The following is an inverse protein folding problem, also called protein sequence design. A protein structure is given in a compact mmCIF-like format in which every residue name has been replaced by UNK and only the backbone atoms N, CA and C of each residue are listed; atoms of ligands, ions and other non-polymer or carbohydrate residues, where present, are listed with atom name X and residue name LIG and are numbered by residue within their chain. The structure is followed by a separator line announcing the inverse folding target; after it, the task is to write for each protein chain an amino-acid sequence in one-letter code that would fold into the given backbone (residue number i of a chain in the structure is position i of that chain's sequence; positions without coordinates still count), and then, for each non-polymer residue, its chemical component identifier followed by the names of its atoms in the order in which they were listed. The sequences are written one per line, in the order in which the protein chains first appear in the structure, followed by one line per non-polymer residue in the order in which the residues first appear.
data_IF_844317947019
#
_entry.id   IF_844317947019
#
_cell.length_a   1.000
_cell.length_b   1.000
_cell.length_c   1.000
_cell.angle_alpha   90.00
_cell.angle_beta   90.00
_cell.angle_gamma   90.00
#
_symmetry.space_group_name_H-M   'P 1'
#
loop_
_entity.id
_entity.type
_entity.pdbx_description
1 polymer ?
#
# COMPACT_ATOMS: atom_id res chain seq x y z
N UNK A 1 -14.62 -15.25 -0.70
CA UNK A 1 -14.57 -13.75 0.70
C UNK A 1 -15.26 -14.11 1.82
N UNK A 2 -16.53 -14.76 1.60
CA UNK A 2 -17.17 -15.19 2.47
C UNK A 2 -16.61 -16.22 3.86
N UNK A 3 -16.19 -17.02 3.50
CA UNK A 3 -15.45 -17.55 4.46
C UNK A 3 -13.98 -17.46 4.97
N UNK A 4 -13.54 -16.23 4.41
CA UNK A 4 -12.64 -15.51 5.21
C UNK A 4 -13.20 -14.44 6.32
N UNK A 5 -14.57 -13.73 6.17
CA UNK A 5 -15.06 -13.49 6.46
C UNK A 5 -15.18 -13.90 7.89
N UNK A 6 -15.83 -15.77 7.85
CA UNK A 6 -15.99 -16.53 9.07
C UNK A 6 -14.95 -16.66 10.02
N UNK A 7 -13.34 -16.83 8.78
CA UNK A 7 -12.52 -17.36 9.77
C UNK A 7 -12.10 -15.79 10.60
N UNK A 8 -12.02 -14.58 10.09
CA UNK A 8 -11.89 -13.67 10.95
C UNK A 8 -13.17 -13.78 11.95
N UNK A 9 -14.27 -13.54 11.80
CA UNK A 9 -14.88 -13.90 12.97
C UNK A 9 -14.35 -14.97 14.39
N UNK A 10 -13.92 -15.78 13.75
CA UNK A 10 -13.31 -16.88 15.20
C UNK A 10 -12.08 -16.46 14.92
N UNK A 11 -10.74 -15.84 14.39
CA UNK A 11 -9.64 -15.43 14.85
C UNK A 11 -9.87 -14.20 15.99
N UNK A 12 -10.60 -13.22 15.40
CA UNK A 12 -11.29 -12.23 16.81
C UNK A 12 -11.30 -12.76 18.25
N UNK A 13 -11.96 -13.83 17.80
CA UNK A 13 -12.44 -14.30 19.67
C UNK A 13 -11.32 -15.23 20.10
N UNK A 14 -10.07 -15.41 19.55
CA UNK A 14 -9.38 -16.41 20.04
C UNK A 14 -8.41 -15.78 20.96
N UNK A 15 -8.38 -16.03 22.38
CA UNK A 15 -7.41 -15.63 23.11
C UNK A 15 -5.52 -15.87 22.78
N UNK A 16 -5.10 -14.43 22.62
CA UNK A 16 -3.72 -14.51 22.23
C UNK A 16 -2.64 -13.78 23.18
N UNK A 17 -1.27 -13.45 22.53
CA UNK A 17 -0.28 -13.07 23.54
C UNK A 17 -0.58 -11.62 23.60
N UNK A 18 -1.06 -11.09 22.59
CA UNK A 18 -1.72 -9.72 22.20
C UNK A 18 -2.92 -9.12 23.64
N UNK A 19 -4.13 -10.38 23.80
CA UNK A 19 -4.95 -10.12 24.29
C UNK A 19 -6.26 -10.93 24.32
N UNK A 20 -7.32 -10.50 24.39
CA UNK A 20 -8.77 -11.38 24.31
C UNK A 20 -9.80 -10.25 23.83
N UNK A 21 -11.07 -11.04 23.20
CA UNK A 21 -12.16 -9.93 22.59
C UNK A 21 -12.65 -9.35 23.40
N UNK A 22 -12.44 -9.49 24.90
CA UNK A 22 -13.26 -8.30 25.65
C UNK A 22 -12.55 -7.41 25.97
N UNK A 23 -11.17 -7.16 26.11
CA UNK A 23 -10.24 -5.74 25.70
C UNK A 23 -10.09 -5.09 24.35
N UNK A 24 -10.80 -6.70 23.48
CA UNK A 24 -10.36 -6.45 21.77
C UNK A 24 -8.40 -6.17 21.95
N UNK A 25 -7.65 -5.88 22.81
CA UNK A 25 -5.97 -6.15 22.48
C UNK A 25 -5.88 -7.30 21.86
N UNK A 26 -6.47 -8.05 21.73
CA UNK A 26 -5.97 -9.82 20.85
C UNK A 26 -6.32 -9.28 19.20
N UNK A 27 -7.52 -8.32 18.84
CA UNK A 27 -7.29 -7.88 17.37
C UNK A 27 -5.70 -7.74 17.22
N UNK A 28 -5.18 -7.01 17.60
CA UNK A 28 -3.41 -7.04 17.47
C UNK A 28 -2.64 -7.89 17.19
N UNK A 29 -2.97 -9.11 17.73
CA UNK A 29 -1.92 -10.24 17.12
C UNK A 29 -1.93 -10.38 15.20
N UNK A 30 -0.66 -10.68 14.88
CA UNK A 30 0.22 -10.30 13.81
C UNK A 30 -0.44 -11.92 12.78
N UNK A 31 -0.39 -12.96 13.76
CA UNK A 31 -0.74 -14.10 12.85
C UNK A 31 -1.18 -15.04 13.96
N UNK A 32 -1.93 -16.31 13.64
CA UNK A 32 -2.00 -17.40 13.60
C UNK A 32 -1.84 -18.56 13.10
N UNK A 33 -2.34 -19.89 13.75
CA UNK A 33 -1.65 -21.04 13.02
C UNK A 33 -2.85 -21.58 11.58
N UNK A 34 -2.68 -22.03 10.87
CA UNK A 34 -3.46 -22.20 9.70
C UNK A 34 -4.45 -23.40 9.99
N UNK A 35 -4.39 -23.67 11.63
CA UNK A 35 -6.25 -24.57 11.88
C UNK A 35 -6.67 -23.53 12.86
N UNK A 36 -6.35 -22.16 12.79
CA UNK A 36 -7.09 -21.39 13.41
C UNK A 36 -6.79 -21.11 14.79
N UNK A 37 -5.75 -21.40 15.42
CA UNK A 37 -5.29 -21.33 16.85
C UNK A 37 -4.28 -19.97 17.36
N UNK A 38 -3.76 -20.22 18.38
CA UNK A 38 -3.16 -19.29 18.84
C UNK A 38 -1.67 -19.10 18.37
N UNK A 39 -1.40 -18.41 17.78
CA UNK A 39 0.29 -18.07 17.46
C UNK A 39 1.19 -17.95 19.58
N UNK A 40 1.17 -19.09 19.56
CA UNK A 40 2.10 -18.79 21.16
C UNK A 40 3.43 -18.74 21.34
N UNK A 41 4.29 -17.99 20.40
CA UNK A 41 5.88 -17.93 20.34
C UNK A 41 6.27 -16.57 20.47
N UNK A 42 7.22 -16.12 20.66
CA UNK A 42 7.97 -14.85 20.83
C UNK A 42 7.84 -14.59 19.55
N UNK A 43 7.42 -12.86 19.37
CA UNK A 43 6.98 -12.17 18.42
C UNK A 43 6.97 -10.71 18.41
N UNK A 44 7.16 -10.33 17.20
CA UNK A 44 6.93 -8.45 17.16
C UNK A 44 5.33 -8.43 16.95
N UNK A 45 4.83 -8.63 18.62
CA UNK A 45 3.61 -7.69 18.73
C UNK A 45 3.23 -6.53 19.72
N UNK A 46 2.53 -6.12 19.91
CA UNK A 46 1.04 -6.52 19.00
C UNK A 46 1.48 -5.00 16.86
N UNK A 47 0.96 -5.88 16.30
CA UNK A 47 0.90 -5.00 15.16
C UNK A 47 -0.59 -4.53 14.66
N UNK A 48 -0.52 -3.34 14.53
CA UNK A 48 -2.18 -2.50 14.91
C UNK A 48 -2.55 -1.84 13.73
N UNK A 49 -1.78 -2.18 12.28
CA UNK A 49 -2.48 -2.18 11.33
C UNK A 49 -3.38 -3.51 10.44
N UNK A 50 -3.16 -4.81 10.82
CA UNK A 50 -4.16 -5.77 11.14
C UNK A 50 -5.79 -5.67 10.99
N UNK A 51 -6.13 -5.04 12.05
CA UNK A 51 -7.96 -4.56 12.21
C UNK A 51 -8.02 -3.90 11.09
N UNK A 52 -7.23 -2.69 10.49
CA UNK A 52 -7.45 -1.67 9.64
C UNK A 52 -7.61 -2.37 8.43
N UNK A 53 -6.33 -3.31 7.74
CA UNK A 53 -6.52 -3.82 6.73
C UNK A 53 -7.68 -5.14 6.49
N UNK A 54 -7.83 -5.81 7.98
CA UNK A 54 -9.03 -6.70 7.64
C UNK A 54 -10.70 -5.69 7.30
N UNK A 55 -10.68 -4.89 8.70
CA UNK A 55 -12.18 -4.36 8.36
C UNK A 55 -12.24 -3.24 7.09
N UNK A 56 -11.34 -2.63 6.46
CA UNK A 56 -11.15 -2.32 5.38
C UNK A 56 -11.71 -3.25 3.78
N UNK A 57 -11.04 -4.23 3.75
CA UNK A 57 -11.45 -5.29 3.02
C UNK A 57 -12.58 -5.82 2.81
N UNK A 58 -13.09 -6.01 4.32
CA UNK A 58 -14.63 -6.67 4.11
C UNK A 58 -15.46 -5.34 3.88
N UNK A 59 -15.29 -4.15 4.29
CA UNK A 59 -16.35 -3.18 3.82
C UNK A 59 -16.12 -3.10 2.28
N UNK A 60 -15.08 -2.79 1.61
CA UNK A 60 -15.21 -2.76 0.26
C UNK A 60 -15.82 -4.17 -0.47
N UNK A 61 -15.97 -5.53 -0.05
CA UNK A 61 -16.71 -6.63 -0.65
C UNK A 61 -18.17 -6.27 -0.01
N UNK A 62 -18.59 -5.67 0.68
CA UNK A 62 -19.81 -5.41 1.17
C UNK A 62 -20.05 -3.92 0.50
N UNK A 63 -19.34 -3.55 0.06
CA UNK A 63 -19.75 -2.18 -1.11
C UNK A 63 -19.89 -2.75 -2.09
N UNK A 64 -19.36 -3.66 -3.01
CA UNK A 64 -18.97 -4.82 -4.41
C UNK A 64 -20.45 -5.09 -4.10
N UNK A 65 -21.00 -5.69 -3.28
CA UNK A 65 -22.53 -6.43 -3.13
C UNK A 65 -23.60 -6.00 -3.42
N UNK A 66 -23.10 -4.57 -2.37
CA UNK A 66 -24.47 -3.60 -2.51
C UNK A 66 -24.40 -2.83 -3.78
N UNK A 67 -23.23 -2.62 -4.76
CA UNK A 67 -23.35 -2.07 -6.27
C UNK A 67 -23.71 -3.05 -7.04
N UNK A 68 -23.47 -4.66 -7.13
CA UNK A 68 -24.06 -5.50 -7.89
C UNK A 68 -25.66 -5.85 -7.70
N UNK A 69 -25.63 -5.70 -6.79
CA UNK A 69 -27.25 -6.06 -5.80
C UNK A 69 -26.92 -7.87 -5.76
N UNK A 70 -25.86 -8.38 -5.55
CA UNK A 70 -25.82 -9.81 -4.65
C UNK A 70 -26.15 -9.60 -3.29
N UNK A 71 -26.37 -10.60 -2.89
CA UNK A 71 -26.56 -11.45 -1.59
C UNK A 71 -25.14 -12.06 -0.86
N UNK A 72 -25.05 -11.86 0.12
CA UNK A 72 -24.15 -12.69 1.37
C UNK A 72 -24.46 -14.04 1.34
N UNK A 73 -23.83 -14.68 0.64
CA UNK A 73 -24.24 -16.39 1.23
C UNK A 73 -23.65 -16.93 2.59
N UNK A 74 -23.60 -18.36 3.08
CA UNK A 74 -22.89 -18.87 4.15
C UNK A 74 -23.90 -18.58 5.47
N UNK A 75 -24.88 -18.27 5.31
CA UNK A 75 -25.44 -17.74 6.46
C UNK A 75 -24.81 -16.52 6.92
N UNK A 76 -24.50 -15.54 6.17
CA UNK A 76 -24.29 -14.48 6.57
C UNK A 76 -25.01 -13.30 6.07
N UNK A 77 -25.21 -12.20 7.30
CA UNK A 77 -25.54 -10.74 6.47
C UNK A 77 -25.02 -9.45 6.78
N UNK A 78 -24.90 -8.53 5.98
CA UNK A 78 -24.62 -6.96 6.18
C UNK A 78 -24.52 -6.97 7.53
N UNK A 79 -25.76 -6.78 8.30
CA UNK A 79 -25.78 -6.79 10.03
C UNK A 79 -24.76 -7.58 10.64
N UNK A 80 -25.09 -8.55 10.78
CA UNK A 80 -23.76 -9.34 11.36
C UNK A 80 -22.52 -9.21 11.07
N UNK A 81 -22.06 -9.01 9.98
CA UNK A 81 -20.66 -8.46 9.70
C UNK A 81 -20.33 -7.69 10.11
N UNK A 82 -21.32 -6.20 10.04
CA UNK A 82 -20.80 -5.05 10.57
C UNK A 82 -20.88 -4.58 11.75
N UNK A 83 -21.53 -5.65 12.26
CA UNK A 83 -21.59 -5.95 14.25
C UNK A 83 -20.78 -6.64 14.83
N UNK A 84 -20.58 -7.41 14.41
CA UNK A 84 -19.19 -8.75 15.08
C UNK A 84 -18.03 -8.14 14.61
N UNK A 85 -17.88 -8.24 13.72
CA UNK A 85 -16.52 -7.76 13.22
C UNK A 85 -15.65 -6.68 12.22
N UNK A 86 -16.35 -5.68 12.04
CA UNK A 86 -16.06 -4.17 10.97
C UNK A 86 -15.89 -3.43 12.61
N UNK A 87 -17.50 -3.51 13.33
CA UNK A 87 -17.17 -2.40 14.42
C UNK A 87 -16.41 -3.20 15.84
N UNK A 88 -16.03 -4.32 16.14
CA UNK A 88 -15.01 -4.25 16.94
C UNK A 88 -13.48 -4.13 16.42
N UNK A 89 -13.27 -4.40 14.71
CA UNK A 89 -11.93 -3.87 14.26
C UNK A 89 -11.90 -2.47 14.63
N UNK A 90 -12.61 -1.69 14.07
CA UNK A 90 -12.73 -0.08 14.14
C UNK A 90 -12.68 0.46 15.86
N UNK A 91 -12.96 -0.29 16.50
CA UNK A 91 -13.31 -0.08 18.37
C UNK A 91 -11.62 -0.17 18.51
N UNK A 92 -10.90 -1.43 18.13
CA UNK A 92 -9.77 -1.11 18.45
C UNK A 92 -8.90 0.11 17.98
N UNK A 93 -9.06 0.46 16.89
CA UNK A 93 -8.29 1.30 16.02
C UNK A 93 -8.36 2.17 17.09
N UNK A 94 -9.86 2.86 17.27
CA UNK A 94 -9.87 4.07 18.14
C UNK A 94 -9.06 4.33 19.57
N UNK A 95 -9.38 2.66 20.19
CA UNK A 95 -8.68 2.62 21.36
C UNK A 95 -7.03 2.81 21.40
N UNK A 96 -6.38 2.29 20.24
CA UNK A 96 -4.89 1.88 20.00
C UNK A 96 -3.66 2.76 19.00
N UNK A 97 -4.68 3.98 17.84
CA UNK A 97 -3.60 4.32 17.10
C UNK A 97 -2.84 5.28 17.67
N UNK A 98 -2.41 6.03 19.05
CA UNK A 98 -1.50 6.73 19.50
C UNK A 98 -0.65 5.93 20.05
N UNK A 99 -0.06 4.50 20.40
CA UNK A 99 0.18 3.48 20.92
C UNK A 99 1.28 2.89 19.70
N UNK A 100 2.69 2.45 20.33
CA UNK A 100 3.46 1.81 20.01
C UNK A 100 2.96 0.70 19.75
N UNK A 101 3.44 0.05 18.29
CA UNK A 101 3.29 -1.44 17.88
C UNK A 101 4.42 -1.63 17.04
N UNK A 102 4.38 -2.66 16.19
CA UNK A 102 4.91 -3.19 15.33
C UNK A 102 4.90 -2.78 14.37
N UNK A 103 6.10 -2.66 13.21
CA UNK A 103 5.38 -2.41 11.80
C UNK A 103 5.22 -3.34 11.34
N UNK A 104 4.73 -3.26 9.77
CA UNK A 104 4.05 -3.49 8.72
C UNK A 104 5.18 -5.16 8.37
N UNK A 105 6.66 -4.72 8.65
CA UNK A 105 8.02 -5.85 8.75
C UNK A 105 8.29 -6.04 9.64
N UNK A 106 7.41 -6.32 10.79
CA UNK A 106 7.53 -7.20 12.36
C UNK A 106 8.63 -6.67 12.81
N UNK A 107 9.29 -5.57 12.83
CA UNK A 107 10.49 -5.03 13.33
C UNK A 107 11.03 -4.18 14.08
N UNK A 108 10.21 -2.93 13.84
CA UNK A 108 10.57 -1.75 14.54
C UNK A 108 9.25 -1.39 15.86
N UNK A 109 9.08 -1.98 16.61
CA UNK A 109 8.43 -1.15 17.66
C UNK A 109 8.22 0.43 18.00
N UNK A 110 7.39 0.94 16.73
CA UNK A 110 7.23 2.41 17.15
C UNK A 110 5.57 2.31 17.01
N UNK A 111 5.74 4.10 15.94
CA UNK A 111 4.13 4.39 15.24
C UNK A 111 4.62 4.84 13.83
N UNK A 112 3.95 4.36 12.86
CA UNK A 112 4.45 4.38 11.68
C UNK A 112 3.54 4.35 10.30
N UNK A 113 4.08 5.23 9.73
CA UNK A 113 2.77 5.97 8.82
C UNK A 113 2.52 4.85 8.01
N UNK A 114 2.31 4.01 7.62
CA UNK A 114 1.69 2.94 7.04
C UNK A 114 0.31 2.89 7.99
N UNK A 115 0.81 2.13 8.94
CA UNK A 115 -0.46 1.36 9.80
C UNK A 115 -1.09 2.42 10.70
N UNK A 116 -0.56 4.11 10.43
CA UNK A 116 -2.04 5.06 10.55
C UNK A 116 -2.66 5.24 9.42
N UNK A 117 -2.29 5.56 8.50
CA UNK A 117 -2.35 6.05 7.26
C UNK A 117 -3.94 4.85 6.68
N UNK A 118 -3.65 3.37 7.13
CA UNK A 118 -4.33 2.49 6.90
C UNK A 118 -5.55 2.42 7.68
N UNK A 119 -5.22 2.62 9.10
CA UNK A 119 -6.27 3.28 10.33
C UNK A 119 -6.77 4.26 9.68
N UNK A 120 -6.38 5.10 9.30
CA UNK A 120 -7.25 6.61 8.83
C UNK A 120 -8.21 6.60 7.80
N UNK A 121 -7.66 5.59 6.86
CA UNK A 121 -8.72 4.89 5.60
C UNK A 121 -9.60 4.29 6.18
N UNK A 122 -9.71 3.14 7.20
CA UNK A 122 -10.56 2.32 7.71
C UNK A 122 -11.72 3.29 8.92
N UNK A 123 -11.14 3.71 9.44
CA UNK A 123 -12.19 5.09 9.71
C UNK A 123 -12.90 5.87 9.29
N UNK A 124 -12.69 6.18 8.09
CA UNK A 124 -13.48 6.86 6.68
C UNK A 124 -14.38 5.81 6.14
N UNK A 125 -13.66 4.75 6.37
CA UNK A 125 -15.14 3.60 5.59
C UNK A 125 -15.97 3.24 6.56
N UNK A 126 -15.72 3.28 7.75
CA UNK A 126 -16.33 3.00 9.02
C UNK A 126 -17.59 3.90 9.52
N UNK A 127 -17.15 5.33 9.04
CA UNK A 127 -17.88 6.11 9.05
C UNK A 127 -18.70 6.37 8.04
N UNK A 128 -18.72 5.80 6.70
CA UNK A 128 -19.89 6.14 5.82
C UNK A 128 -20.79 4.06 5.94
N UNK A 129 -20.07 3.16 6.32
CA UNK A 129 -20.65 1.97 7.05
C UNK A 129 -21.80 2.38 8.18
N UNK A 130 -21.42 3.00 9.68
CA UNK A 130 -21.95 3.65 10.77
C UNK A 130 -23.40 4.25 10.21
N UNK A 131 -23.11 5.11 9.27
CA UNK A 131 -24.12 5.73 8.73
C UNK A 131 -25.19 4.88 7.84
N UNK A 132 -24.90 4.17 7.49
CA UNK A 132 -25.80 3.04 6.45
C UNK A 132 -26.29 2.01 7.46
N UNK A 133 -26.28 1.90 8.44
CA UNK A 133 -26.49 1.15 9.25
C UNK A 133 -26.86 1.91 10.23
N UNK A 134 -27.22 2.96 10.55
CA UNK A 134 -27.85 3.88 11.30
C UNK A 134 -27.38 3.68 12.88
N UNK A 135 -26.45 3.81 12.93
CA UNK A 135 -25.19 3.49 13.91
C UNK A 135 -25.08 5.10 14.43
N UNK A 136 -25.52 5.94 14.64
CA UNK A 136 -25.42 7.46 14.95
C UNK A 136 -24.55 7.84 16.27
N UNK A 137 -24.61 7.19 17.27
CA UNK A 137 -23.50 7.01 18.09
C UNK A 137 -21.89 6.41 18.12
N UNK A 138 -22.26 5.70 17.17
CA UNK A 138 -20.61 4.77 16.70
C UNK A 138 -20.01 5.63 15.76
N UNK A 139 -20.73 6.69 14.51
CA UNK A 139 -20.60 7.69 13.92
C UNK A 139 -20.08 8.45 14.31
N UNK A 140 -20.47 8.96 15.12
CA UNK A 140 -19.77 10.59 16.03
C UNK A 140 -18.30 9.88 16.84
N UNK A 141 -18.32 8.99 17.34
CA UNK A 141 -17.13 8.41 17.82
C UNK A 141 -15.99 7.78 16.78
N UNK A 142 -16.29 7.73 15.20
CA UNK A 142 -15.54 7.98 14.69
C UNK A 142 -15.12 8.76 13.38
N UNK A 143 -15.85 9.87 13.76
CA UNK A 143 -14.98 10.96 13.20
C UNK A 143 -14.84 11.43 14.26
N UNK A 144 -15.04 11.63 15.54
CA UNK A 144 -13.81 12.68 16.49
C UNK A 144 -12.53 11.67 16.31
N UNK A 145 -12.47 10.16 15.97
CA UNK A 145 -11.06 9.37 16.15
C UNK A 145 -10.44 9.58 14.49
N UNK A 146 -11.41 9.70 13.43
CA UNK A 146 -10.77 9.88 12.20
C UNK A 146 -10.22 11.28 12.32
N UNK A 147 -10.73 12.55 12.74
CA UNK A 147 -9.72 13.71 13.15
C UNK A 147 -9.04 13.81 13.87
N UNK A 148 -8.87 13.54 14.88
CA UNK A 148 -7.85 12.77 15.95
C UNK A 148 -6.61 12.38 15.16
N UNK A 149 -6.81 11.30 14.54
CA UNK A 149 -5.87 10.44 14.06
C UNK A 149 -4.95 11.22 13.04
N UNK A 150 -6.23 12.25 11.48
CA UNK A 150 -5.48 13.12 10.76
C UNK A 150 -4.41 13.89 11.06
N UNK A 151 -5.31 14.61 12.64
CA UNK A 151 -4.27 15.51 13.37
C UNK A 151 -3.16 15.15 13.65
N UNK A 152 -3.05 13.87 14.29
CA UNK A 152 -1.75 13.09 14.65
C UNK A 152 -0.64 12.74 13.67
N UNK A 153 -1.14 12.27 12.81
CA UNK A 153 -0.42 11.78 11.34
C UNK A 153 0.41 13.49 10.88
N UNK A 154 -0.34 14.46 10.99
CA UNK A 154 0.43 15.84 10.04
C UNK A 154 1.45 16.06 11.35
N UNK A 155 0.91 16.40 12.72
CA UNK A 155 1.98 16.69 13.84
C UNK A 155 3.04 15.31 14.61
N UNK A 156 2.81 14.45 13.80
CA UNK A 156 3.70 13.46 14.03
C UNK A 156 5.48 13.79 13.93
N UNK A 157 5.30 13.72 12.38
CA UNK A 157 6.47 14.02 11.98
C UNK A 157 6.56 13.08 10.61
N UNK A 158 5.70 12.28 10.08
CA UNK A 158 6.10 11.56 8.97
C UNK A 158 6.36 12.65 8.06
N UNK A 159 5.61 14.28 7.49
CA UNK A 159 6.08 14.41 6.59
C UNK A 159 6.87 15.75 6.96
N UNK A 160 7.33 16.15 8.20
CA UNK A 160 8.45 17.22 7.89
C UNK A 160 9.68 17.29 7.16
N UNK A 161 10.38 16.07 6.04
CA UNK A 161 11.35 15.95 5.32
C UNK A 161 11.37 16.14 4.39
N UNK A 162 11.43 15.96 3.39
CA UNK A 162 11.25 16.23 1.66
C UNK A 162 10.67 15.24 0.66
N UNK A 163 10.73 13.79 1.87
CA UNK A 163 10.29 12.47 1.52
C UNK A 163 9.38 11.95 2.69
N UNK A 164 8.35 11.11 2.38
CA UNK A 164 7.67 10.67 3.61
C UNK A 164 8.51 9.38 4.52
N UNK A 165 8.61 10.12 5.84
CA UNK A 165 9.73 9.41 6.76
C UNK A 165 9.11 8.37 7.56
N UNK A 166 8.69 7.21 7.47
CA UNK A 166 8.07 6.31 7.69
C UNK A 166 8.12 5.62 8.91
N UNK A 167 9.27 5.76 9.56
CA UNK A 167 9.34 5.76 11.35
C UNK A 167 10.28 6.77 11.85
N UNK A 168 9.31 8.13 12.21
CA UNK A 168 10.26 9.40 12.50
C UNK A 168 10.85 9.41 13.93
N UNK A 169 10.69 8.65 14.29
CA UNK A 169 11.44 7.83 15.89
C UNK A 169 12.25 6.76 15.67
N UNK A 170 12.50 6.37 14.73
CA UNK A 170 13.87 5.34 14.64
C UNK A 170 14.87 5.89 14.13
N UNK A 171 16.05 4.65 14.43
CA UNK A 171 17.74 5.12 14.01
C UNK A 171 17.70 5.18 12.60
N UNK A 172 16.28 4.36 11.35
CA UNK A 172 16.56 4.52 10.34
C UNK A 172 16.22 5.90 9.80
N UNK A 173 17.21 5.37 7.90
CA UNK A 173 16.40 7.26 7.51
C UNK A 173 15.67 7.73 7.44
N UNK A 174 14.04 6.15 7.37
CA UNK A 174 12.78 6.52 7.42
C UNK A 174 12.45 6.86 5.76
N UNK A 175 13.38 6.15 4.95
CA UNK A 175 12.86 5.54 3.57
C UNK A 175 12.56 4.45 3.54
N UNK A 176 10.93 4.09 3.41
CA UNK A 176 10.92 2.74 3.21
C UNK A 176 9.61 2.83 2.36
N UNK A 177 9.29 1.47 1.17
CA UNK A 177 8.46 1.18 0.49
C UNK A 177 7.09 1.25 0.80
N UNK A 178 6.51 0.91 2.26
CA UNK A 178 5.80 1.06 3.34
C UNK A 178 5.10 2.31 3.05
N UNK A 179 5.76 3.48 3.03
CA UNK A 179 5.12 4.51 2.52
C UNK A 179 4.06 4.95 1.28
N UNK A 180 5.03 4.64 0.44
CA UNK A 180 4.27 3.96 -1.02
C UNK A 180 3.19 2.82 -0.43
N UNK A 181 3.51 2.04 -0.18
CA UNK A 181 1.97 1.25 -0.08
C UNK A 181 1.47 1.42 0.87
N UNK A 182 0.93 2.74 1.73
CA UNK A 182 0.10 3.20 2.58
C UNK A 182 -0.67 4.07 1.47
N UNK A 183 0.07 4.81 0.58
CA UNK A 183 -0.22 5.57 -0.51
C UNK A 183 -1.41 4.27 -1.40
N UNK A 184 -0.91 3.27 -1.80
CA UNK A 184 -1.80 2.59 -3.02
C UNK A 184 -2.43 1.82 -1.90
N UNK A 185 -2.00 1.25 -0.69
CA UNK A 185 -3.72 1.28 0.23
C UNK A 185 -4.93 2.01 0.43
N UNK A 186 -4.25 2.56 0.33
CA UNK A 186 -5.74 3.90 0.83
C UNK A 186 -6.12 4.83 -0.46
N UNK A 187 -7.35 5.78 -0.40
CA UNK A 187 -7.35 6.46 -1.27
C UNK A 187 -7.62 7.96 -0.52
N UNK A 188 -6.57 8.21 0.24
CA UNK A 188 -6.37 9.37 1.17
C UNK A 188 -5.49 9.92 1.00
N UNK A 189 -6.03 11.56 0.57
CA UNK A 189 -5.16 12.38 -0.30
C UNK A 189 -4.35 12.95 1.43
N UNK A 190 -3.65 12.64 2.23
CA UNK A 190 -2.63 13.26 3.46
C UNK A 190 -1.26 13.90 3.01
N UNK A 191 -0.79 12.74 2.14
CA UNK A 191 0.72 13.08 1.63
C UNK A 191 0.46 14.06 0.38
N UNK A 192 1.41 14.91 0.03
CA UNK A 192 1.34 15.91 -1.02
C UNK A 192 2.16 14.99 -1.65
N UNK A 193 1.61 14.65 -3.20
CA UNK A 193 1.48 13.90 -4.03
C UNK A 193 3.46 13.91 -4.60
N UNK A 194 4.30 15.26 -4.65
CA UNK A 194 5.62 15.97 -4.74
C UNK A 194 6.18 14.54 -3.68
N UNK A 195 6.26 14.91 -2.67
CA UNK A 195 6.93 13.71 -1.55
C UNK A 195 6.47 12.46 -1.73
N UNK A 196 5.31 11.90 -2.32
CA UNK A 196 5.33 10.46 -2.39
C UNK A 196 6.25 10.16 -4.04
N UNK A 197 5.87 10.83 -4.73
CA UNK A 197 7.20 11.31 -6.37
C UNK A 197 8.66 11.09 -5.50
N UNK A 198 9.12 12.43 -4.87
CA UNK A 198 10.40 12.23 -3.87
C UNK A 198 10.39 11.00 -3.36
N UNK A 199 9.89 10.21 -2.88
CA UNK A 199 10.17 9.32 -1.88
C UNK A 199 10.63 7.80 -2.48
N UNK A 200 10.06 7.90 -4.12
CA UNK A 200 9.58 6.31 -4.93
C UNK A 200 11.16 6.87 -5.56
N UNK A 201 11.42 8.59 -5.84
CA UNK A 201 12.82 8.80 -6.55
C UNK A 201 13.88 8.38 -5.58
N UNK A 202 14.15 8.82 -4.49
CA UNK A 202 15.03 8.16 -3.35
C UNK A 202 15.24 6.91 -3.19
N UNK A 203 13.71 6.35 -2.79
CA UNK A 203 14.24 4.46 -2.55
C UNK A 203 15.15 3.97 -4.21
N UNK A 204 14.51 4.60 -5.23
CA UNK A 204 15.01 4.00 -6.40
C UNK A 204 16.81 4.36 -6.69
N UNK A 205 16.76 5.61 -5.96
CA UNK A 205 18.37 5.85 -5.82
C UNK A 205 18.96 5.26 -5.04
N UNK A 206 18.65 4.83 -4.03
CA UNK A 206 19.29 4.07 -3.01
C UNK A 206 19.80 2.75 -3.06
N UNK A 207 18.20 1.67 -4.06
CA UNK A 207 18.51 0.72 -4.37
C UNK A 207 19.27 0.89 -5.51
N UNK A 208 19.90 1.19 -6.20
CA UNK A 208 20.31 1.29 -7.60
C UNK A 208 22.02 1.25 -6.99
N UNK A 209 22.27 1.66 -6.04
CA UNK A 209 23.41 2.11 -5.44
C UNK A 209 23.56 0.66 -4.88
N UNK A 210 22.56 -0.17 -3.87
CA UNK A 210 23.03 -0.98 -2.73
C UNK A 210 22.70 -2.60 -3.59
N UNK A 211 22.33 -2.66 -4.92
CA UNK A 211 21.67 -3.79 -5.46
C UNK A 211 22.73 -3.74 -6.85
N UNK A 212 23.62 -4.82 -6.71
CA UNK A 212 24.36 -4.93 -7.74
C UNK A 212 23.29 -5.49 -9.19
N UNK A 213 22.39 -6.15 -9.02
CA UNK A 213 21.52 -6.58 -10.31
C UNK A 213 21.05 -4.99 -10.74
N UNK A 214 20.57 -4.12 -10.28
CA UNK A 214 19.86 -2.82 -10.84
C UNK A 214 21.29 -2.28 -11.80
N UNK A 215 22.81 -2.74 -11.69
CA UNK A 215 23.34 -2.19 -12.80
C UNK A 215 23.55 -3.31 -14.06
N UNK A 216 23.23 -3.98 -14.13
CA UNK A 216 22.67 -4.83 -15.18
C UNK A 216 22.54 -3.95 -16.41
N UNK A 217 22.90 -4.15 -17.63
CA UNK A 217 22.32 -3.87 -18.37
C UNK A 217 21.05 -4.50 -18.93
N UNK A 218 20.27 -5.27 -18.44
CA UNK A 218 19.11 -5.86 -19.04
C UNK A 218 17.64 -4.56 -18.41
N UNK A 219 18.16 -3.69 -17.70
CA UNK A 219 17.37 -2.43 -17.19
C UNK A 219 17.40 -1.02 -17.62
N UNK A 220 17.07 -0.22 -18.11
CA UNK A 220 16.96 0.67 -18.70
C UNK A 220 16.80 1.96 -17.55
N UNK A 221 15.99 1.61 -17.14
CA UNK A 221 15.00 2.89 -16.36
C UNK A 221 14.56 2.34 -14.79
N UNK A 222 13.76 1.26 -14.98
CA UNK A 222 13.25 0.52 -13.62
C UNK A 222 14.46 -0.12 -12.50
N UNK A 223 14.45 0.07 -11.48
CA UNK A 223 15.01 -0.97 -10.22
C UNK A 223 14.85 -1.99 -9.71
N UNK A 224 15.35 -2.80 -9.24
CA UNK A 224 14.77 -3.60 -8.55
C UNK A 224 14.68 -2.92 -6.77
N UNK A 225 13.80 -3.26 -6.53
CA UNK A 225 13.23 -2.42 -4.61
C UNK A 225 12.77 -3.01 -3.41
N UNK A 226 13.72 -2.59 -2.80
CA UNK A 226 13.22 -3.60 -1.56
C UNK A 226 12.62 -3.18 -0.45
N UNK A 227 12.81 -3.23 0.81
CA UNK A 227 11.55 -2.60 1.83
C UNK A 227 12.37 -1.05 1.86
N UNK A 228 13.31 -1.15 2.65
CA UNK A 228 14.33 0.11 3.45
C UNK A 228 15.70 -0.21 2.76
N UNK A 229 16.68 0.75 3.05
CA UNK A 229 17.86 1.07 2.51
C UNK A 229 18.79 0.11 3.29
N UNK A 230 18.63 0.22 4.94
CA UNK A 230 18.92 -0.31 5.97
C UNK A 230 18.51 -1.75 6.24
N UNK A 231 18.20 -2.37 5.28
CA UNK A 231 17.51 -3.87 5.61
C UNK A 231 18.59 -5.06 5.65
N UNK A 232 18.24 -6.04 6.51
CA UNK A 232 19.44 -6.76 6.87
C UNK A 232 18.72 -7.94 6.90
N UNK A 233 17.72 -8.61 6.57
CA UNK A 233 17.09 -9.84 6.41
C UNK A 233 17.24 -10.35 4.95
N UNK A 234 17.69 -11.31 4.69
CA UNK A 234 17.54 -11.91 3.24
C UNK A 234 16.90 -13.09 3.02
N UNK A 235 15.89 -13.17 3.80
CA UNK A 235 14.81 -14.03 3.34
C UNK A 235 15.05 -15.29 4.37
N UNK A 236 15.65 -15.53 5.29
CA UNK A 236 16.18 -16.85 6.08
C UNK A 236 16.35 -16.30 7.52
N UNK A 237 17.23 -15.34 7.34
CA UNK A 237 17.76 -14.74 8.39
C UNK A 237 18.29 -13.14 8.55
N UNK A 238 19.63 -12.87 8.84
CA UNK A 238 20.03 -11.78 9.16
C UNK A 238 21.59 -11.69 8.56
N UNK A 239 21.98 -11.30 7.38
CA UNK A 239 23.09 -10.41 6.56
C UNK A 239 22.59 -8.93 5.66
N UNK A 240 22.07 -9.19 4.77
CA UNK A 240 22.25 -8.11 3.62
C UNK A 240 20.61 -8.29 3.30
N UNK A 241 19.95 -7.40 3.32
CA UNK A 241 18.62 -7.00 2.73
C UNK A 241 18.50 -7.18 1.17
N UNK A 242 17.74 -7.64 0.35
CA UNK A 242 17.22 -7.56 -0.71
C UNK A 242 16.52 -6.79 -1.55
N UNK A 243 16.14 -7.30 -3.34
CA UNK A 243 14.76 -6.95 -3.76
C UNK A 243 13.81 -7.90 -3.26
N UNK A 244 12.52 -7.15 -3.11
CA UNK A 244 11.23 -7.65 -3.01
C UNK A 244 10.24 -7.63 -4.50
N UNK A 245 9.73 -8.70 -4.76
CA UNK A 245 8.86 -8.59 -5.98
C UNK A 245 7.61 -8.01 -5.85
N UNK A 246 6.97 -7.77 -4.37
CA UNK A 246 6.05 -7.09 -4.03
C UNK A 246 6.26 -5.29 -4.34
N UNK A 247 7.69 -5.26 -3.59
CA UNK A 247 8.10 -3.67 -3.16
C UNK A 247 8.55 -3.40 -5.02
N UNK A 248 9.05 -4.01 -6.01
CA UNK A 248 9.13 -3.97 -7.42
C UNK A 248 7.64 -3.06 -8.37
N UNK A 249 6.81 -4.32 -7.70
CA UNK A 249 5.10 -4.03 -8.94
C UNK A 249 4.48 -2.41 -7.98
N UNK A 250 4.88 -2.33 -6.09
CA UNK A 250 4.69 -1.41 -6.00
C UNK A 250 4.21 -0.15 -6.30
N UNK A 251 6.02 0.24 -7.03
CA UNK A 251 6.27 1.31 -7.44
C UNK A 251 5.72 1.51 -8.81
N UNK A 252 5.36 0.51 -10.09
CA UNK A 252 4.62 0.44 -10.99
C UNK A 252 3.15 0.80 -10.70
N UNK A 253 2.68 -0.35 -9.79
CA UNK A 253 1.30 0.50 -9.40
C UNK A 253 1.24 2.34 -9.16
N UNK A 254 1.58 2.64 -8.50
CA UNK A 254 2.16 3.80 -8.23
C UNK A 254 2.21 4.77 -8.96
N UNK A 255 2.49 4.37 -10.48
CA UNK A 255 3.08 5.39 -11.42
C UNK A 255 2.12 4.97 -12.00
N UNK A 256 1.19 3.73 -12.22
CA UNK A 256 -0.30 3.67 -13.08
C UNK A 256 -0.74 4.27 -12.62
N UNK A 257 -0.96 4.38 -11.08
CA UNK A 257 -2.29 5.19 -10.39
C UNK A 257 -2.33 6.63 -10.53
N UNK A 258 -0.90 7.12 -10.74
CA UNK A 258 -0.84 8.39 -10.72
C UNK A 258 -1.12 9.00 -12.19
N UNK A 259 -0.35 8.41 -13.51
CA UNK A 259 -1.04 8.43 -14.51
C UNK A 259 -2.47 8.40 -15.09
N UNK A 260 -3.15 7.79 -14.06
CA UNK A 260 -4.66 7.37 -14.45
C UNK A 260 -5.48 8.64 -13.51
N UNK A 261 -4.68 9.02 -12.69
CA UNK A 261 -5.39 9.99 -12.07
C UNK A 261 -5.07 11.80 -13.16
N UNK A 262 -3.66 11.35 -13.65
CA UNK A 262 -3.22 12.98 -14.62
C UNK A 262 -4.50 12.79 -15.81
N UNK A 263 -4.58 12.09 -16.08
CA UNK A 263 -5.40 11.42 -17.34
C UNK A 263 -6.86 11.78 -16.95
N UNK A 264 -7.63 11.30 -15.95
CA UNK A 264 -8.88 11.02 -15.94
C UNK A 264 -9.69 12.49 -15.38
N UNK A 265 -8.77 13.31 -14.10
CA UNK A 265 -9.42 14.51 -13.67
C UNK A 265 -8.24 15.93 -14.19
N UNK A 266 -7.84 15.43 -15.65
CA UNK A 266 -7.29 16.16 -16.30
C UNK A 266 -6.12 17.79 -16.00
N UNK A 267 -5.22 16.94 -15.16
CA UNK A 267 -4.49 17.89 -14.65
C UNK A 267 -3.23 18.01 -15.37
N UNK A 268 -2.75 19.14 -15.38
CA UNK A 268 -1.24 19.31 -15.82
C UNK A 268 -0.18 18.47 -14.74
N UNK A 269 1.36 18.34 -15.73
CA UNK A 269 2.24 17.87 -14.93
C UNK A 269 3.20 19.30 -14.42
N UNK A 270 3.51 19.49 -13.40
CA UNK A 270 4.36 20.35 -13.24
C UNK A 270 6.01 19.46 -12.46
N UNK A 271 6.51 19.76 -13.41
CA UNK A 271 8.46 19.15 -12.86
C UNK A 271 8.76 20.51 -12.62
N UNK A 272 9.48 20.20 -10.77
CA UNK A 272 10.23 21.27 -10.30
C UNK A 272 11.31 20.68 -9.50
N UNK A 273 12.03 21.40 -8.45
CA UNK A 273 12.76 20.97 -7.91
C UNK A 273 12.51 20.50 -6.30
N UNK A 274 11.06 19.92 -6.63
CA UNK A 274 10.55 19.43 -5.42
C UNK A 274 10.05 18.17 -5.44
N UNK A 275 9.90 17.73 -7.31
CA UNK A 275 9.76 16.28 -7.67
C UNK A 275 11.32 15.99 -8.73
N UNK A 276 11.67 16.77 -8.89
CA UNK A 276 13.10 16.46 -9.67
C UNK A 276 13.88 14.91 -10.02
N UNK A 277 13.80 14.57 -8.65
CA UNK A 277 14.30 13.47 -8.25
C UNK A 277 13.75 12.29 -8.73
N UNK A 278 12.27 12.18 -8.53
CA UNK A 278 11.46 11.01 -9.58
C UNK A 278 11.65 11.30 -11.08
N UNK A 279 11.65 12.71 -11.39
CA UNK A 279 11.40 12.74 -13.40
C UNK A 279 13.12 12.69 -13.50
N UNK A 280 13.92 13.06 -12.96
CA UNK A 280 15.69 12.78 -13.21
C UNK A 280 16.07 11.98 -14.54
N UNK A 281 15.41 10.65 -14.71
CA UNK A 281 15.66 9.95 -15.21
C UNK A 281 14.64 9.35 -16.62
N UNK A 282 13.60 10.28 -16.10
CA UNK A 282 11.97 9.88 -17.40
C UNK A 282 11.85 10.98 -18.30
N UNK A 283 12.22 11.86 -18.28
CA UNK A 283 11.94 13.66 -18.68
C UNK A 283 13.08 14.04 -18.66
N UNK A 284 13.73 15.05 -19.91
CA UNK A 284 14.51 15.89 -19.70
C UNK A 284 13.79 17.06 -19.65
N UNK A 285 14.27 17.95 -18.62
CA UNK A 285 14.00 19.48 -18.15
C UNK A 285 12.74 19.66 -17.09
N UNK A 286 13.09 20.64 -16.73
CA UNK A 286 11.77 21.29 -15.68
C UNK A 286 11.11 22.06 -16.35
N UNK A 287 9.38 22.22 -15.94
CA UNK A 287 8.46 22.69 -16.27
C UNK A 287 6.97 22.28 -16.46
N UNK A 288 5.78 23.25 -16.75
CA UNK A 288 4.78 22.94 -16.65
C UNK A 288 3.97 22.27 -17.78
N UNK A 289 3.28 21.08 -18.14
CA UNK A 289 3.15 20.46 -19.24
C UNK A 289 1.39 20.26 -19.20
N UNK A 290 0.65 21.21 -19.90
CA UNK A 290 -0.75 21.50 -20.01
C UNK A 290 -1.49 20.60 -20.35
N UNK A 291 -2.10 19.84 -19.90
CA UNK A 291 -3.26 18.63 -20.47
C UNK A 291 -3.68 18.53 -21.57
N UNK A 292 -3.60 17.91 -22.66
CA UNK A 292 -4.28 17.36 -23.87
C UNK A 292 -3.23 18.64 -25.24
N UNK A 293 -1.73 18.58 -24.33
CA UNK A 293 -0.89 18.71 -25.42
C UNK A 293 -0.01 17.83 -26.07
N UNK A 294 0.44 17.89 -26.93
CA UNK A 294 1.56 16.86 -27.45
C UNK A 294 3.02 16.73 -26.29
N UNK A 295 3.33 17.71 -25.46
CA UNK A 295 4.62 17.37 -24.97
C UNK A 295 3.31 17.19 -23.69
N UNK A 296 2.61 17.17 -23.04
CA UNK A 296 1.76 16.22 -22.11
C UNK A 296 2.04 14.96 -22.79
N UNK A 297 1.87 14.57 -23.90
CA UNK A 297 1.11 13.22 -24.06
C UNK A 297 2.94 11.80 -24.24
N UNK A 298 4.16 13.00 -24.28
CA UNK A 298 5.15 12.48 -24.65
C UNK A 298 5.38 12.34 -23.10
N UNK A 299 5.54 13.01 -22.24
CA UNK A 299 5.74 12.67 -20.69
C UNK A 299 5.16 11.92 -20.22
N UNK A 300 3.63 11.43 -20.75
CA UNK A 300 2.40 10.70 -20.06
C UNK A 300 3.29 9.15 -20.50
N UNK A 301 3.87 9.14 -22.03
CA UNK A 301 4.41 7.90 -22.35
C UNK A 301 5.27 7.71 -21.32
N UNK A 302 6.81 8.34 -21.21
CA UNK A 302 8.00 8.07 -20.53
C UNK A 302 7.51 7.69 -19.22
N UNK A 303 6.30 7.98 -18.15
CA UNK A 303 6.29 7.60 -17.27
C UNK A 303 5.44 6.24 -17.43
N UNK A 304 4.77 6.19 -18.60
CA UNK A 304 4.15 4.69 -18.30
C UNK A 304 5.26 3.55 -19.14
N UNK A 305 6.12 4.27 -19.77
CA UNK A 305 7.90 3.18 -19.65
C UNK A 305 8.05 3.10 -18.57
N UNK A 306 8.60 4.14 -17.90
CA UNK A 306 8.98 3.62 -16.75
C UNK A 306 8.20 3.00 -15.54
N UNK A 307 7.05 3.13 -15.78
CA UNK A 307 6.21 2.12 -14.88
C UNK A 307 6.86 0.61 -15.74
N UNK A 308 6.70 0.88 -16.83
CA UNK A 308 6.77 -0.65 -17.75
C UNK A 308 7.93 -1.44 -16.99
N UNK A 309 8.72 -0.42 -17.21
CA UNK A 309 10.30 -1.07 -16.63
C UNK A 309 10.03 -1.57 -15.07
N UNK A 310 9.15 -1.75 -14.31
CA UNK A 310 9.61 -2.04 -13.07
C UNK A 310 8.88 -3.16 -13.20
N UNK A 311 7.85 -3.59 -13.68
CA UNK A 311 7.06 -5.47 -14.40
C UNK A 311 8.20 -5.91 -14.96
N UNK A 312 9.02 -5.09 -15.86
CA UNK A 312 10.06 -6.04 -16.52
C UNK A 312 11.02 -6.30 -15.62
N UNK A 313 11.16 -6.09 -14.32
CA UNK A 313 12.51 -6.38 -13.49
C UNK A 313 11.45 -7.53 -12.86
N UNK A 314 10.33 -7.14 -12.47
CA UNK A 314 9.73 -8.29 -11.71
C UNK A 314 9.35 -9.82 -12.99
N UNK A 315 8.94 -9.20 -14.00
CA UNK A 315 9.11 -10.43 -15.14
C UNK A 315 10.45 -11.63 -15.25
N UNK A 316 11.48 -10.59 -15.19
CA UNK A 316 12.64 -11.65 -15.82
C UNK A 316 13.38 -11.73 -14.49
N UNK A 317 13.06 -11.56 -13.04
CA UNK A 317 13.46 -12.74 -11.87
C UNK A 317 12.19 -13.12 -11.54
N UNK A 318 11.23 -13.49 -11.66
CA UNK A 318 10.35 -14.65 -11.65
C UNK A 318 10.47 -15.92 -12.39
N UNK A 319 10.04 -17.09 -12.20
CA UNK A 319 10.12 -18.18 -12.85
C UNK A 319 8.75 -18.44 -12.87
N UNK A 320 8.28 -18.77 -14.30
CA UNK A 320 7.41 -18.89 -15.44
C UNK A 320 6.08 -18.57 -14.52
N UNK A 321 6.22 -16.77 -13.98
CA UNK A 321 5.51 -16.11 -13.22
C UNK A 321 5.20 -16.84 -11.74
N UNK A 322 6.09 -17.60 -11.20
CA UNK A 322 6.26 -17.93 -9.65
C UNK A 322 7.07 -17.02 -9.11
N UNK A 323 6.74 -16.12 -8.13
CA UNK A 323 7.37 -15.01 -7.22
C UNK A 323 7.26 -15.94 -6.16
N UNK A 324 8.91 -15.35 -4.98
CA UNK A 324 9.38 -15.97 -3.77
C UNK A 324 8.93 -14.77 -3.14
N UNK A 325 9.04 -14.25 -1.98
CA UNK A 325 9.19 -13.02 -1.15
C UNK A 325 10.09 -12.11 -1.75
N UNK A 326 11.37 -12.24 -1.86
CA UNK A 326 12.82 -11.59 -2.24
C UNK A 326 12.97 -12.19 -3.42
N UNK A 327 14.05 -11.86 -4.08
CA UNK A 327 15.21 -12.12 -5.49
C UNK A 327 16.78 -11.26 -4.74
N UNK A 328 17.70 -12.18 -5.02
CA UNK A 328 18.67 -11.77 -4.77
C UNK A 328 19.67 -10.84 -5.54
N UNK A 329 19.97 -9.92 -4.72
CA UNK A 329 20.47 -8.65 -4.91
C UNK A 329 21.72 -8.87 -5.91
N UNK A 330 22.21 -10.29 -6.11
CA UNK A 330 23.39 -10.21 -6.45
C UNK A 330 23.52 -10.91 -7.85
N UNK A 331 22.35 -12.39 -7.44
CA UNK A 331 22.29 -13.01 -8.72
C UNK A 331 20.97 -12.84 -9.59
N UNK A 332 20.03 -12.17 -8.90
CA UNK A 332 18.18 -11.90 -9.17
C UNK A 332 17.58 -13.53 -9.17
N UNK A 333 18.05 -14.32 -8.80
CA UNK A 333 17.09 -16.08 -8.19
C UNK A 333 16.56 -15.32 -7.25
N UNK A 334 15.38 -15.84 -7.19
CA UNK A 334 14.64 -16.07 -6.03
C UNK A 334 14.86 -16.44 -4.64
N UNK A 335 14.39 -16.12 -4.17
CA UNK A 335 15.31 -16.75 -2.38
C UNK A 335 13.55 -15.87 -1.77
N UNK A 336 14.07 -16.44 -0.26
CA UNK A 336 12.98 -16.46 0.94
C UNK A 336 11.99 -17.66 0.82
N UNK A 337 10.66 -16.52 1.34
CA UNK A 337 9.22 -17.62 1.73
C UNK A 337 8.91 -17.88 -0.39
N UNK A 338 8.54 -19.25 -0.41
CA UNK A 338 8.18 -19.50 -1.49
C UNK A 338 6.62 -19.09 -2.01
N UNK A 339 6.32 -18.81 -3.15
CA UNK A 339 4.87 -18.66 -3.39
C UNK A 339 4.22 -17.71 -2.38
N UNK A 340 4.70 -16.24 -2.42
CA UNK A 340 3.88 -15.61 -1.36
C UNK A 340 3.22 -14.78 -2.12
N UNK A 341 2.30 -14.78 -1.58
CA UNK A 341 0.65 -14.61 -1.76
C UNK A 341 0.48 -12.83 -1.95
N UNK A 342 1.26 -12.25 -1.04
CA UNK A 342 1.62 -10.33 -1.24
C UNK A 342 2.19 -10.36 -2.46
N UNK A 343 3.38 -11.15 -3.07
CA UNK A 343 4.02 -10.73 -4.32
C UNK A 343 3.12 -10.78 -5.61
N UNK A 344 2.08 -11.98 -5.42
CA UNK A 344 0.96 -12.19 -6.28
C UNK A 344 0.17 -11.32 -6.58
N UNK A 345 -0.50 -10.53 -5.16
CA UNK A 345 -1.65 -9.92 -5.17
C UNK A 345 -0.93 -7.99 -5.79
N UNK A 346 0.32 -7.94 -5.10
CA UNK A 346 0.85 -6.45 -5.87
C UNK A 346 1.21 -6.64 -6.99
N UNK A 347 1.49 -8.02 -7.90
CA UNK A 347 2.06 -7.90 -9.18
C UNK A 347 0.49 -7.74 -10.04
N UNK A 348 -0.68 -8.22 -9.53
CA UNK A 348 -1.81 -8.61 -9.82
C UNK A 348 -2.34 -7.04 -10.15
N UNK A 349 -2.26 -6.24 -9.02
CA UNK A 349 -2.67 -4.89 -9.01
C UNK A 349 -2.31 -3.83 -9.97
N UNK A 350 -0.48 -4.46 -10.20
CA UNK A 350 0.38 -3.37 -11.44
C UNK A 350 -0.64 -3.21 -12.62
N UNK A 351 -0.75 -4.48 -12.25
CA UNK A 351 -1.22 -5.11 -13.99
C UNK A 351 -2.69 -4.59 -13.98
N UNK A 352 -3.35 -4.35 -13.54
CA UNK A 352 -4.70 -4.08 -13.29
C UNK A 352 -4.70 -2.96 -13.84
N UNK A 353 -4.18 -1.71 -12.68
CA UNK A 353 -3.87 -0.50 -13.27
C UNK A 353 -2.84 -0.31 -14.20
N UNK A 354 -2.18 -0.82 -15.04
CA UNK A 354 -1.69 -0.68 -16.20
C UNK A 354 -3.01 -1.40 -16.96
N UNK A 355 -3.61 -1.80 -17.33
CA UNK A 355 -4.82 -1.93 -18.24
C UNK A 355 -5.87 -1.04 -17.55
N UNK A 356 -6.46 -0.07 -16.60
CA UNK A 356 -6.87 0.79 -16.31
C UNK A 356 -6.53 2.20 -16.93
N UNK A 357 -4.68 2.69 -17.09
CA UNK A 357 -4.41 3.61 -17.66
C UNK A 357 -4.95 3.42 -19.58
N UNK A 358 -4.62 2.18 -20.13
CA UNK A 358 -4.30 1.72 -21.25
C UNK A 358 -5.94 2.60 -22.02
N UNK A 359 -6.97 1.41 -21.34
CA UNK A 359 -8.34 2.18 -21.46
C UNK A 359 -9.01 3.47 -21.73
N UNK A 360 -8.10 4.42 -20.85
CA UNK A 360 -8.15 5.85 -20.26
C UNK A 360 -8.10 6.52 -21.70
N UNK A 361 -6.21 6.20 -21.78
CA UNK A 361 -5.63 6.82 -22.97
C UNK A 361 -6.78 6.44 -24.42
N UNK A 362 -6.29 5.11 -24.45
CA UNK A 362 -7.88 5.25 -26.28
C UNK A 362 -8.81 5.91 -25.90
N UNK A 363 -9.98 5.71 -24.92
CA UNK A 363 -10.65 6.79 -24.93
C UNK A 363 -10.25 8.16 -25.17
N UNK A 364 -9.52 8.92 -24.83
CA UNK A 364 -9.25 10.10 -25.41
C UNK A 364 -8.60 10.03 -26.56
N UNK A 365 -7.70 9.38 -27.26
CA UNK A 365 -7.33 8.94 -28.45
C UNK A 365 -8.51 9.25 -29.72
N UNK A 366 -9.76 8.01 -29.22
CA UNK A 366 -10.47 8.26 -30.18
C UNK A 366 -12.12 9.54 -29.90
N UNK A 367 -12.22 10.39 -29.08
CA UNK A 367 -12.42 11.90 -29.11
C UNK A 367 -11.85 12.88 -30.00
N UNK A 368 -10.55 12.98 -29.79
CA UNK A 368 -9.61 13.21 -30.59
C UNK A 368 -9.63 13.68 -32.10
N UNK A 369 -9.79 12.22 -32.48
CA UNK A 369 -10.07 11.47 -33.88
C UNK A 369 -11.66 12.20 -34.33
N UNK A 370 -12.64 12.25 -33.14
CA UNK A 370 -14.27 12.39 -33.79
C UNK A 370 -14.08 14.42 -33.85
N UNK A 371 -13.26 14.95 -33.12
CA UNK A 371 -13.23 16.29 -32.88
C UNK A 371 -12.64 17.22 -33.86
N UNK A 372 -11.64 16.40 -34.64
CA UNK A 372 -11.18 16.85 -35.80
C UNK A 372 -11.67 16.69 -37.20
N UNK A 373 -12.79 15.81 -37.23
CA UNK A 373 -13.99 15.80 -38.22
C UNK A 373 -15.19 17.00 -38.09
#
# INVERSE_FOLDING_TARGET
MEWYIWNQYQLQRINNRSGNFTSLNGLGEPKFNVDLTSFDDNWGRPQRDGPALRSQSIMKYLTYLNQTGLEMGNGLNSSFVYHKIIKPDLSYIMSNFKFEGFDLWEEINSIHFFTAMVQLNSLSLGIEYSHAFNDTKFEEMLNLAYFELKQFITDFGFLNSIYINEHPKSDRSGLDIASILAIIHTDLNIANENKVMTTLGLLSQAFKSIYPINKLHEFELGNALGRYPEDIYDGYGTSEGNPWFLSTATAAEFIYRMIYNLITKKKDIIIDETNAAFYKNIVEGEGAFSYDTNEYDKVISALLEYGDSYLNVVKFHSDKGRMSEQFNKYTGFMQGAEDLTWSYGAVYNAIHWRENVESVRMQQCSKNNIAKL
#
